data_IF_317584969278
#
_entry.id   IF_317584969278
#
_cell.length_a   1.000
_cell.length_b   1.000
_cell.length_c   1.000
_cell.angle_alpha   90.00
_cell.angle_beta   90.00
_cell.angle_gamma   90.00
#
_symmetry.space_group_name_H-M   'P 1'
#
loop_
_entity.id
_entity.type
_entity.pdbx_description
1 polymer ?
#
# COMPACT_ATOMS: atom_id res chain seq x y z
N UNK A 1 -31.79 -7.90 -76.61
CA UNK A 1 -32.50 -7.21 -75.71
C UNK A 1 -32.36 -8.32 -74.21
N UNK A 2 -31.75 -8.98 -73.80
CA UNK A 2 -31.70 -10.67 -73.35
C UNK A 2 -30.70 -10.20 -71.60
N UNK A 3 -29.57 -9.39 -71.88
CA UNK A 3 -28.51 -9.49 -71.04
C UNK A 3 -28.85 -8.85 -70.04
N UNK A 4 -29.68 -7.47 -70.13
CA UNK A 4 -29.46 -6.50 -69.00
C UNK A 4 -30.40 -7.05 -68.07
N UNK A 5 -30.94 -7.51 -68.22
CA UNK A 5 -32.18 -7.76 -67.31
C UNK A 5 -31.26 -9.19 -66.02
N UNK A 6 -31.03 -10.13 -66.79
CA UNK A 6 -30.11 -10.88 -65.93
C UNK A 6 -28.85 -10.29 -64.86
N UNK A 7 -28.28 -9.23 -65.27
CA UNK A 7 -27.79 -8.63 -63.97
C UNK A 7 -28.62 -7.55 -63.35
N UNK A 8 -29.70 -6.87 -63.49
CA UNK A 8 -30.17 -6.30 -62.62
C UNK A 8 -30.76 -7.38 -61.35
N UNK A 9 -31.30 -8.85 -61.61
CA UNK A 9 -31.39 -9.23 -60.80
C UNK A 9 -30.69 -10.18 -60.21
N UNK A 10 -29.73 -10.28 -60.17
CA UNK A 10 -28.07 -10.62 -59.51
C UNK A 10 -27.62 -9.11 -58.65
N UNK A 11 -27.81 -7.89 -58.97
CA UNK A 11 -27.58 -7.02 -58.18
C UNK A 11 -28.47 -6.45 -56.68
N UNK A 12 -30.05 -7.04 -57.30
CA UNK A 12 -30.41 -6.80 -55.86
C UNK A 12 -30.73 -8.02 -54.89
N UNK A 13 -30.02 -9.35 -55.42
CA UNK A 13 -30.50 -10.42 -54.63
C UNK A 13 -29.30 -10.22 -53.70
N UNK A 14 -28.02 -9.87 -54.21
CA UNK A 14 -26.64 -9.59 -53.28
C UNK A 14 -27.00 -8.39 -52.66
N UNK A 15 -27.46 -7.26 -52.86
CA UNK A 15 -28.53 -5.96 -52.01
C UNK A 15 -28.79 -6.77 -50.86
N UNK A 16 -30.07 -7.48 -51.50
CA UNK A 16 -30.92 -8.16 -50.22
C UNK A 16 -29.99 -9.14 -49.25
N UNK A 17 -29.32 -9.65 -50.39
CA UNK A 17 -28.13 -10.50 -48.67
C UNK A 17 -27.38 -10.09 -47.90
N UNK A 18 -26.95 -8.77 -48.64
CA UNK A 18 -25.78 -7.57 -47.49
C UNK A 18 -26.79 -7.20 -46.49
N UNK A 19 -28.31 -6.87 -46.77
CA UNK A 19 -29.02 -6.40 -45.92
C UNK A 19 -29.20 -7.02 -45.14
N UNK A 20 -29.97 -8.29 -45.48
CA UNK A 20 -29.88 -9.65 -44.42
C UNK A 20 -29.00 -9.77 -43.26
N UNK A 21 -27.51 -9.73 -44.20
CA UNK A 21 -26.42 -9.63 -43.28
C UNK A 21 -26.44 -8.67 -42.00
N UNK A 22 -26.01 -7.34 -42.79
CA UNK A 22 -26.31 -6.25 -41.76
C UNK A 22 -27.27 -6.52 -41.01
N UNK A 23 -28.93 -6.52 -41.04
CA UNK A 23 -29.42 -6.61 -39.83
C UNK A 23 -29.27 -7.83 -38.75
N UNK A 24 -28.71 -8.89 -39.40
CA UNK A 24 -28.75 -10.06 -38.48
C UNK A 24 -27.25 -10.10 -37.24
N UNK A 25 -26.46 -9.04 -38.51
CA UNK A 25 -25.37 -8.69 -37.15
C UNK A 25 -25.34 -7.59 -36.39
N UNK A 26 -26.34 -6.65 -36.10
CA UNK A 26 -27.05 -6.04 -35.23
C UNK A 26 -27.96 -6.26 -34.45
N UNK A 27 -28.48 -7.25 -34.35
CA UNK A 27 -29.16 -8.57 -33.56
C UNK A 27 -27.64 -9.10 -32.36
N UNK A 28 -26.92 -9.42 -32.81
CA UNK A 28 -26.00 -10.30 -31.79
C UNK A 28 -25.16 -9.31 -30.97
N UNK A 29 -25.40 -7.85 -30.22
CA UNK A 29 -24.67 -7.22 -29.82
C UNK A 29 -25.62 -6.73 -28.82
N UNK A 30 -26.95 -7.23 -28.28
CA UNK A 30 -27.61 -6.96 -27.18
C UNK A 30 -27.08 -8.43 -26.46
N UNK A 31 -26.44 -8.99 -26.44
CA UNK A 31 -25.89 -9.90 -25.44
C UNK A 31 -25.52 -9.17 -24.49
N UNK A 32 -26.97 -8.01 -23.87
CA UNK A 32 -26.48 -7.74 -22.05
C UNK A 32 -25.54 -9.22 -21.18
N UNK A 33 -24.79 -9.45 -21.28
CA UNK A 33 -24.51 -10.30 -20.12
C UNK A 33 -25.39 -10.12 -18.70
N UNK A 34 -25.70 -11.36 -18.42
CA UNK A 34 -26.58 -11.23 -17.37
C UNK A 34 -25.79 -10.91 -16.32
N UNK A 35 -24.46 -9.95 -15.79
CA UNK A 35 -24.22 -10.12 -14.54
C UNK A 35 -25.49 -10.27 -13.76
N UNK A 36 -25.20 -11.57 -12.85
CA UNK A 36 -26.40 -11.49 -11.84
C UNK A 36 -25.82 -10.29 -10.82
N UNK A 37 -26.80 -9.30 -10.91
CA UNK A 37 -26.94 -7.96 -9.68
C UNK A 37 -26.90 -9.43 -8.44
N UNK A 38 -26.43 -9.72 -7.90
CA UNK A 38 -26.11 -9.76 -6.44
C UNK A 38 -26.46 -8.43 -5.65
N UNK A 39 -27.73 -8.56 -5.18
CA UNK A 39 -28.48 -7.59 -4.61
C UNK A 39 -27.54 -6.87 -3.74
N UNK A 40 -26.91 -5.97 -4.68
CA UNK A 40 -26.39 -4.82 -3.76
C UNK A 40 -27.40 -3.93 -3.24
N UNK A 41 -26.76 -4.11 -1.86
CA UNK A 41 -27.82 -3.63 -0.81
C UNK A 41 -27.29 -2.00 -0.73
N UNK A 42 -28.04 -1.11 -1.04
CA UNK A 42 -27.93 0.51 -1.60
C UNK A 42 -27.50 1.36 -0.20
N UNK A 43 -26.09 0.95 0.05
CA UNK A 43 -25.37 1.74 0.62
C UNK A 43 -24.22 3.04 -0.15
N UNK A 44 -24.03 3.94 0.81
CA UNK A 44 -23.60 5.04 0.37
C UNK A 44 -22.27 4.88 -0.07
N UNK A 45 -21.95 5.08 -1.19
CA UNK A 45 -20.05 4.96 -0.92
C UNK A 45 -19.18 5.93 -0.80
N UNK A 46 -18.34 5.59 0.26
CA UNK A 46 -16.96 6.74 0.50
C UNK A 46 -16.34 6.53 -0.20
N UNK A 47 -16.36 7.93 -0.56
CA UNK A 47 -15.24 8.20 -1.63
C UNK A 47 -13.83 8.14 -0.96
N UNK A 48 -13.17 7.09 -2.10
CA UNK A 48 -11.87 7.14 -2.13
C UNK A 48 -11.06 7.39 -3.35
N UNK A 49 -9.96 8.54 -3.56
CA UNK A 49 -9.61 9.05 -4.89
C UNK A 49 -8.83 8.56 -5.40
N UNK A 50 -7.13 8.13 -4.09
CA UNK A 50 -6.34 6.99 -4.43
C UNK A 50 -6.23 5.66 -4.09
N UNK A 51 -6.40 5.31 -3.37
CA UNK A 51 -6.89 4.02 -2.44
C UNK A 51 -7.43 3.14 -3.73
N UNK A 52 -6.62 1.80 -4.24
CA UNK A 52 -7.29 0.76 -5.32
C UNK A 52 -7.48 -0.56 -4.77
N UNK A 53 -7.20 -0.80 -3.54
CA UNK A 53 -7.85 -2.19 -3.22
C UNK A 53 -8.14 -2.20 -1.57
N UNK A 54 -8.93 -0.87 -1.28
CA UNK A 54 -9.68 -0.60 -0.34
C UNK A 54 -11.35 -0.18 -1.11
N UNK A 55 -12.51 -0.51 -0.49
CA UNK A 55 -13.50 0.20 -1.23
C UNK A 55 -14.38 0.28 0.20
N UNK A 56 -15.08 1.42 0.71
CA UNK A 56 -15.92 1.87 2.18
C UNK A 56 -17.36 1.68 1.76
N UNK A 57 -18.34 1.19 2.35
CA UNK A 57 -19.75 1.40 1.65
C UNK A 57 -20.24 1.63 3.17
N UNK A 58 -20.91 2.80 3.09
CA UNK A 58 -21.63 2.89 4.25
C UNK A 58 -23.47 2.37 4.34
N UNK A 59 -23.93 1.48 5.39
CA UNK A 59 -24.63 1.45 5.11
C UNK A 59 -25.89 1.66 6.58
N UNK A 60 -27.06 1.52 6.83
CA UNK A 60 -27.43 1.57 7.90
C UNK A 60 -27.23 1.17 9.22
N UNK A 61 -26.39 1.30 10.06
CA UNK A 61 -26.02 0.80 11.31
C UNK A 61 -24.98 -0.22 11.38
N UNK A 62 -24.13 -0.28 9.93
CA UNK A 62 -22.38 -0.44 9.90
C UNK A 62 -22.04 0.16 8.89
N UNK A 63 -20.61 -0.06 8.55
CA UNK A 63 -19.86 0.41 7.21
C UNK A 63 -19.16 -1.06 6.99
N UNK A 64 -19.62 -1.32 5.56
CA UNK A 64 -18.35 -2.16 4.95
C UNK A 64 -17.46 -1.85 4.27
N UNK A 65 -16.06 -2.50 4.51
CA UNK A 65 -15.01 -2.09 4.03
C UNK A 65 -14.33 -3.89 3.36
N UNK A 66 -14.20 -3.61 1.82
CA UNK A 66 -14.04 -4.48 1.29
C UNK A 66 -12.16 -4.19 1.10
N UNK A 67 -11.53 -5.33 1.07
CA UNK A 67 -10.01 -5.28 0.86
C UNK A 67 -10.09 -6.19 -0.63
N UNK A 68 -9.95 -5.58 -1.44
CA UNK A 68 -9.32 -6.36 -2.84
C UNK A 68 -8.05 -6.82 -2.62
N UNK A 69 -7.96 -8.26 -3.70
CA UNK A 69 -6.77 -8.97 -3.14
C UNK A 69 -5.68 -8.16 -4.40
N UNK A 70 -4.56 -8.17 -3.99
CA UNK A 70 -3.20 -6.97 -4.94
C UNK A 70 -2.63 -8.23 -6.04
N UNK A 71 -3.18 -9.46 -5.68
CA UNK A 71 -2.41 -10.06 -6.34
C UNK A 71 -3.13 -10.98 -7.40
N UNK A 72 -4.40 -10.89 -7.13
CA UNK A 72 -5.73 -11.73 -7.97
C UNK A 72 -6.63 -10.37 -8.58
N UNK A 73 -6.40 -10.44 -9.81
CA UNK A 73 -7.69 -9.13 -10.38
C UNK A 73 -9.11 -9.19 -10.52
N UNK A 74 -9.43 -7.99 -10.00
CA UNK A 74 -11.24 -8.47 -9.76
C UNK A 74 -11.46 -9.46 -8.22
N UNK A 75 -10.29 -10.14 -7.85
CA UNK A 75 -10.77 -11.17 -6.31
C UNK A 75 -10.77 -9.91 -5.31
N UNK A 76 -11.92 -10.59 -4.36
CA UNK A 76 -12.06 -10.24 -2.91
C UNK A 76 -10.61 -10.46 -2.06
N UNK A 77 -9.95 -9.83 -1.32
CA UNK A 77 -9.04 -10.49 -0.04
C UNK A 77 -10.07 -10.90 0.96
N UNK A 78 -10.65 -9.92 1.37
CA UNK A 78 -11.23 -10.17 3.14
C UNK A 78 -12.45 -9.04 3.06
N UNK A 79 -13.56 -8.86 3.58
CA UNK A 79 -14.58 -8.14 3.85
C UNK A 79 -15.01 -8.00 4.84
N UNK A 80 -14.95 -6.67 5.92
CA UNK A 80 -15.20 -6.63 6.92
C UNK A 80 -16.59 -5.68 7.25
N UNK A 81 -17.26 -6.16 8.20
CA UNK A 81 -18.66 -5.15 8.79
C UNK A 81 -18.63 -4.64 10.12
N UNK A 82 -18.22 -3.43 9.70
CA UNK A 82 -17.89 -2.69 11.17
C UNK A 82 -19.10 -1.91 11.77
N UNK A 83 -19.63 -2.83 12.79
CA UNK A 83 -20.80 -2.51 13.44
C UNK A 83 -20.55 -1.56 15.13
N UNK A 84 -20.88 -0.39 14.97
CA UNK A 84 -20.92 0.32 16.74
C UNK A 84 -20.59 -0.51 17.29
N UNK A 85 -20.45 -0.34 18.72
CA UNK A 85 -20.61 -0.97 20.12
C UNK A 85 -22.46 -0.41 20.66
N UNK A 86 -22.65 -0.87 21.08
CA UNK A 86 -23.96 -0.82 22.33
C UNK A 86 -24.94 -1.31 21.53
N UNK A 87 -26.58 -1.40 21.72
CA UNK A 87 -27.53 -1.99 21.87
C UNK A 87 -27.57 -1.95 20.19
N UNK A 88 -28.19 -1.05 19.78
CA UNK A 88 -28.54 -0.99 18.11
C UNK A 88 -27.65 -1.71 17.66
N UNK A 89 -25.85 -1.44 17.75
CA UNK A 89 -25.12 -2.33 17.30
C UNK A 89 -25.10 -4.06 17.27
N UNK A 90 -25.71 -4.48 18.70
CA UNK A 90 -26.18 -5.71 18.92
C UNK A 90 -27.19 -6.47 18.23
N UNK A 91 -27.66 -5.78 17.73
CA UNK A 91 -28.65 -6.30 17.09
C UNK A 91 -28.44 -5.79 15.82
N UNK A 92 -27.85 -5.43 15.22
CA UNK A 92 -27.26 -4.74 13.71
C UNK A 92 -26.52 -6.28 13.51
N UNK A 93 -25.29 -6.45 14.43
CA UNK A 93 -24.14 -7.61 14.16
C UNK A 93 -24.83 -8.97 14.00
N UNK A 94 -26.06 -9.08 15.09
CA UNK A 94 -26.62 -10.60 15.11
C UNK A 94 -27.60 -10.50 13.82
N UNK A 95 -28.42 -9.62 13.52
CA UNK A 95 -29.06 -9.58 12.16
C UNK A 95 -27.54 -10.07 10.57
N UNK A 96 -26.69 -9.05 11.18
CA UNK A 96 -25.29 -9.92 9.76
C UNK A 96 -24.79 -11.06 9.46
N UNK A 97 -25.06 -11.56 11.39
CA UNK A 97 -23.94 -12.84 11.54
C UNK A 97 -25.28 -14.24 10.43
N UNK A 98 -26.46 -13.80 10.54
CA UNK A 98 -27.10 -14.83 10.16
C UNK A 98 -27.78 -14.53 8.89
N UNK A 99 -26.89 -13.46 7.91
CA UNK A 99 -27.12 -13.18 6.71
C UNK A 99 -25.56 -13.26 6.34
N UNK A 100 -24.93 -13.25 6.67
CA UNK A 100 -23.57 -13.72 6.17
C UNK A 100 -23.07 -14.01 5.14
N UNK A 101 -23.28 -15.29 4.94
CA UNK A 101 -23.21 -15.65 3.43
C UNK A 101 -24.10 -15.60 2.46
N UNK A 102 -25.77 -14.88 2.52
CA UNK A 102 -26.18 -14.08 1.68
C UNK A 102 -25.67 -13.11 1.54
N UNK A 103 -24.93 -12.31 2.02
CA UNK A 103 -24.55 -10.87 1.48
C UNK A 103 -22.85 -11.05 0.87
N UNK A 104 -21.80 -12.08 1.41
CA UNK A 104 -20.50 -11.98 0.84
C UNK A 104 -20.23 -13.16 0.01
N UNK A 105 -21.24 -14.71 -0.25
CA UNK A 105 -21.11 -15.50 -1.03
C UNK A 105 -19.58 -16.02 -0.40
N UNK A 106 -18.01 -16.29 -0.94
CA UNK A 106 -17.50 -17.76 -0.54
C UNK A 106 -16.13 -16.37 -0.03
N UNK A 107 -16.09 -15.17 0.26
CA UNK A 107 -15.35 -14.26 0.66
C UNK A 107 -15.04 -14.34 1.85
N UNK A 108 -14.05 -14.54 2.70
CA UNK A 108 -13.63 -14.38 3.80
C UNK A 108 -14.24 -12.80 4.41
N UNK A 109 -15.16 -13.12 5.65
CA UNK A 109 -15.45 -11.92 6.35
C UNK A 109 -15.77 -11.70 7.72
N UNK A 110 -15.61 -10.78 8.46
CA UNK A 110 -15.39 -10.84 9.76
C UNK A 110 -16.56 -9.08 9.96
N UNK A 111 -17.24 -9.81 11.36
CA UNK A 111 -18.07 -8.51 11.77
C UNK A 111 -17.44 -8.07 12.74
N UNK A 112 -16.75 -6.92 12.75
CA UNK A 112 -16.03 -5.76 13.31
C UNK A 112 -17.09 -5.14 14.35
N UNK A 113 -16.55 -5.25 15.99
CA UNK A 113 -17.41 -4.31 16.83
C UNK A 113 -16.33 -3.09 17.19
N UNK A 114 -16.93 -2.15 16.43
CA UNK A 114 -15.89 -0.87 16.60
C UNK A 114 -16.67 0.18 17.66
N UNK A 115 -15.81 1.33 18.56
CA UNK A 115 -14.09 1.23 17.81
C UNK A 115 -13.45 0.16 18.64
N UNK A 116 -12.31 -0.23 17.84
CA UNK A 116 -11.30 -1.57 18.66
C UNK A 116 -10.96 -0.99 19.58
N UNK A 117 -10.58 -1.92 20.85
CA UNK A 117 -9.69 -1.24 21.84
C UNK A 117 -8.57 -2.24 22.55
N UNK A 118 -8.58 -3.23 21.86
CA UNK A 118 -7.45 -3.93 22.35
C UNK A 118 -6.99 -5.01 20.71
N UNK A 119 -5.68 -4.54 20.23
CA UNK A 119 -5.27 -5.09 18.75
C UNK A 119 -4.11 -5.31 19.37
N UNK A 120 -3.81 -6.58 18.15
CA UNK A 120 -1.66 -6.72 18.26
C UNK A 120 -1.65 -6.01 16.82
N UNK A 121 -0.70 -5.79 16.74
CA UNK A 121 -0.16 -4.64 15.65
C UNK A 121 1.78 -5.79 15.46
N UNK A 122 1.26 -6.27 13.84
CA UNK A 122 2.59 -6.34 13.48
C UNK A 122 3.54 -5.58 12.68
N UNK A 123 3.27 -4.08 12.96
CA UNK A 123 4.35 -3.27 12.10
C UNK A 123 4.22 -2.19 12.30
N UNK A 124 5.28 -1.77 12.55
CA UNK A 124 5.49 -0.42 13.26
C UNK A 124 4.92 0.75 12.75
N UNK A 125 4.75 0.84 11.44
CA UNK A 125 4.14 1.83 10.35
C UNK A 125 2.71 1.96 10.89
N UNK A 126 2.02 1.01 11.69
CA UNK A 126 0.40 1.32 11.91
C UNK A 126 0.54 0.88 13.35
N UNK A 127 1.43 1.01 14.01
CA UNK A 127 1.66 1.35 15.75
C UNK A 127 1.97 3.00 15.67
N UNK A 128 2.69 3.38 14.87
CA UNK A 128 2.59 5.10 14.27
C UNK A 128 1.53 5.53 14.55
N UNK A 129 0.86 5.23 13.10
CA UNK A 129 -0.46 5.36 12.37
C UNK A 129 -1.54 5.36 13.68
N UNK A 130 -1.81 4.33 14.97
CA UNK A 130 -2.31 4.57 16.21
C UNK A 130 -2.15 5.66 16.93
N UNK A 131 -0.77 6.34 17.03
CA UNK A 131 -0.82 7.48 17.50
C UNK A 131 -1.02 8.71 17.30
N UNK A 132 -0.95 8.95 15.83
CA UNK A 132 -1.41 10.03 14.84
C UNK A 132 -2.77 9.92 14.85
N UNK A 133 -3.95 8.81 15.12
CA UNK A 133 -5.12 8.89 14.94
C UNK A 133 -5.17 9.16 16.64
N UNK A 134 -4.45 9.51 17.83
CA UNK A 134 -4.79 9.48 18.82
C UNK A 134 -5.35 7.81 19.65
N UNK A 135 -5.15 6.77 18.94
CA UNK A 135 -5.71 6.18 19.34
C UNK A 135 -4.61 4.86 19.91
N UNK A 136 -3.57 4.97 20.28
CA UNK A 136 -2.34 4.16 20.89
C UNK A 136 -2.79 3.37 22.21
N UNK A 137 -3.85 3.80 22.95
CA UNK A 137 -4.39 3.32 23.81
C UNK A 137 -4.73 1.57 23.35
N UNK A 138 -5.70 1.60 21.83
CA UNK A 138 -5.91 -0.16 21.52
C UNK A 138 -4.78 -0.63 20.88
N UNK A 139 -3.01 -0.29 21.20
CA UNK A 139 -2.30 -0.89 20.97
C UNK A 139 -2.25 -2.00 22.52
N UNK A 140 -2.47 -3.58 22.67
CA UNK A 140 -2.34 -4.39 23.53
C UNK A 140 -1.03 -5.30 23.32
N UNK A 141 -0.67 -5.33 21.84
CA UNK A 141 0.48 -5.83 21.64
C UNK A 141 1.21 -6.14 20.92
N UNK A 142 2.46 -6.40 20.37
CA UNK A 142 3.01 -5.77 19.50
C UNK A 142 4.02 -7.35 19.12
N UNK A 143 4.36 -7.31 17.69
CA UNK A 143 5.22 -8.39 17.41
C UNK A 143 6.11 -7.68 17.12
N UNK A 144 7.56 -8.28 16.80
CA UNK A 144 8.67 -7.77 16.17
C UNK A 144 9.55 -6.28 16.90
N UNK A 145 9.31 -6.06 18.72
CA UNK A 145 9.66 -5.48 18.89
C UNK A 145 10.50 -4.37 18.69
N UNK A 146 11.96 -5.22 18.53
CA UNK A 146 13.32 -4.85 17.81
C UNK A 146 12.74 -3.16 16.94
N UNK A 147 12.09 -3.68 16.03
CA UNK A 147 11.66 -2.87 14.93
C UNK A 147 10.79 -1.42 15.29
N UNK A 148 10.27 -1.71 16.41
CA UNK A 148 9.52 -0.05 16.46
C UNK A 148 10.16 0.71 17.33
N UNK A 149 10.61 1.64 16.73
CA UNK A 149 11.42 2.50 17.37
C UNK A 149 10.53 3.64 18.18
N UNK A 150 9.24 3.77 18.37
CA UNK A 150 8.43 4.65 18.96
C UNK A 150 8.30 3.90 21.05
N UNK A 151 9.14 5.73 21.49
CA UNK A 151 9.68 5.49 22.82
C UNK A 151 8.56 4.73 23.59
N UNK A 152 7.38 5.39 23.71
CA UNK A 152 5.85 4.92 24.73
C UNK A 152 6.20 3.20 24.05
N UNK A 153 5.68 2.89 23.16
CA UNK A 153 5.54 1.44 22.96
C UNK A 153 6.86 0.43 23.91
N UNK A 154 8.10 1.05 23.79
CA UNK A 154 9.34 0.66 24.44
C UNK A 154 9.28 0.36 25.71
N UNK A 155 8.77 1.64 26.31
CA UNK A 155 8.74 2.20 27.88
C UNK A 155 7.35 1.03 28.09
N UNK A 156 5.72 0.94 27.38
CA UNK A 156 4.72 0.07 27.87
C UNK A 156 5.14 -1.74 28.03
N UNK A 157 6.32 -1.94 26.95
CA UNK A 157 6.43 -2.82 27.04
C UNK A 157 7.45 -3.53 28.04
N UNK A 158 8.33 -3.19 28.68
CA UNK A 158 9.40 -2.72 29.52
C UNK A 158 8.53 -2.85 30.76
N UNK A 159 7.32 -2.68 30.82
CA UNK A 159 6.36 -2.93 32.50
C UNK A 159 6.56 -1.61 33.05
N UNK A 160 7.41 -0.29 32.89
CA UNK A 160 7.41 0.80 32.93
C UNK A 160 6.40 1.88 32.75
N UNK A 161 5.79 1.45 32.43
CA UNK A 161 4.27 3.04 32.06
C UNK A 161 2.72 1.37 31.99
N UNK A 162 1.58 1.99 31.93
CA UNK A 162 0.60 1.70 32.07
C UNK A 162 -0.10 2.52 31.22
N UNK A 163 -1.27 1.88 30.31
CA UNK A 163 -1.79 0.61 30.31
C UNK A 163 -0.23 -0.63 29.30
N UNK A 164 -0.17 -1.44 29.83
CA UNK A 164 0.23 -2.16 29.40
C UNK A 164 0.88 -2.91 27.97
N UNK A 165 1.79 -2.86 27.30
CA UNK A 165 1.56 -3.70 26.15
C UNK A 165 2.22 -4.82 26.07
N UNK A 166 2.04 -6.01 25.59
CA UNK A 166 2.72 -7.08 25.17
C UNK A 166 3.84 -7.58 24.24
N UNK A 167 4.69 -8.27 24.24
CA UNK A 167 5.73 -8.79 23.10
C UNK A 167 5.22 -9.57 22.98
N UNK A 168 4.30 -10.04 21.89
CA UNK A 168 3.99 -11.28 21.36
C UNK A 168 4.56 -11.87 20.40
N UNK A 169 5.93 -11.81 20.41
CA UNK A 169 7.13 -12.65 19.40
C UNK A 169 6.94 -12.04 17.96
N UNK A 170 7.59 -12.49 17.68
CA UNK A 170 8.07 -12.57 15.97
C UNK A 170 6.91 -12.64 14.87
N UNK A 171 6.92 -11.86 14.17
CA UNK A 171 5.68 -12.17 12.78
C UNK A 171 5.79 -13.38 12.70
N UNK A 172 6.27 -13.80 12.31
CA UNK A 172 6.72 -15.13 11.54
C UNK A 172 6.66 -15.91 12.75
N UNK A 173 6.88 -16.53 13.97
CA UNK A 173 6.56 -16.94 15.03
C UNK A 173 5.90 -16.39 16.01
N UNK A 174 4.79 -16.05 15.88
CA UNK A 174 4.02 -15.44 17.25
C UNK A 174 3.44 -16.15 18.17
N UNK A 175 3.92 -15.58 19.51
CA UNK A 175 3.51 -15.87 20.85
C UNK A 175 1.61 -16.40 20.93
N UNK A 176 1.19 -17.37 20.71
CA UNK A 176 -0.46 -17.56 20.32
C UNK A 176 -0.91 -17.94 21.70
N UNK A 177 -0.16 -18.27 22.95
CA UNK A 177 -0.70 -18.47 24.17
C UNK A 177 -0.52 -17.06 25.04
N UNK A 178 0.70 -15.82 24.72
CA UNK A 178 0.13 -14.53 25.03
C UNK A 178 -0.51 -14.01 23.88
N UNK A 179 -1.13 -14.18 22.74
CA UNK A 179 -1.91 -13.60 22.06
C UNK A 179 -3.62 -14.05 22.76
N UNK A 180 -3.59 -15.30 22.92
CA UNK A 180 -4.65 -15.64 23.27
C UNK A 180 -5.32 -15.18 24.70
N UNK A 181 -4.28 -15.36 25.73
CA UNK A 181 -4.24 -14.55 27.26
C UNK A 181 -4.58 -12.98 26.97
N UNK A 182 -4.14 -11.88 26.57
CA UNK A 182 -4.98 -10.73 25.77
C UNK A 182 -6.04 -10.64 25.31
N UNK A 183 -6.69 -11.54 24.98
CA UNK A 183 -8.71 -11.75 24.42
C UNK A 183 -8.54 -10.06 23.68
N UNK A 184 -7.62 -10.05 22.31
CA UNK A 184 -7.58 -9.13 21.58
C UNK A 184 -9.08 -8.39 20.69
N UNK A 185 -9.52 -7.76 20.12
CA UNK A 185 -10.56 -7.48 19.39
C UNK A 185 -10.32 -7.58 18.00
N UNK A 186 -8.96 -8.00 17.38
CA UNK A 186 -8.54 -7.88 15.96
C UNK A 186 -7.28 -8.14 16.61
N UNK A 187 -6.31 -9.15 15.05
CA UNK A 187 -4.98 -9.00 14.39
C UNK A 187 -4.98 -7.99 13.74
N UNK A 188 -4.07 -7.19 13.42
CA UNK A 188 -3.70 -6.29 12.11
C UNK A 188 -2.10 -6.53 11.57
N UNK A 189 -2.50 -7.18 10.35
CA UNK A 189 -1.11 -8.18 9.61
C UNK A 189 -1.36 -7.62 8.32
N UNK A 190 -0.02 -7.95 7.96
CA UNK A 190 0.06 -7.35 6.40
C UNK A 190 -0.03 -8.54 5.65
N UNK A 191 -0.77 -8.70 4.41
CA UNK A 191 -0.92 -9.95 3.96
C UNK A 191 0.21 -10.50 3.32
N UNK A 192 0.28 -11.31 2.77
CA UNK A 192 1.48 -11.55 1.37
C UNK A 192 0.88 -12.58 0.31
N UNK A 193 1.34 -12.95 -1.18
CA UNK A 193 1.08 -13.39 -1.83
C UNK A 193 1.34 -14.85 -1.59
N UNK A 194 0.33 -15.71 -1.11
CA UNK A 194 0.30 -16.98 -0.84
C UNK A 194 0.78 -17.65 0.47
N UNK A 195 -0.46 -16.59 1.54
CA UNK A 195 -0.14 -16.92 2.39
C UNK A 195 -0.94 -17.44 3.07
N UNK A 196 -1.66 -18.48 2.08
CA UNK A 196 -2.82 -19.96 2.18
C UNK A 196 -3.34 -19.98 3.77
N UNK A 197 -3.33 -18.38 4.45
CA UNK A 197 -3.66 -18.47 5.72
C UNK A 197 -2.52 -18.55 6.75
N UNK A 198 -3.10 -17.88 7.65
CA UNK A 198 -2.08 -17.62 8.97
C UNK A 198 -1.82 -18.69 10.14
N UNK A 199 -1.47 -19.75 9.15
CA UNK A 199 -1.30 -21.32 10.00
C UNK A 199 -1.94 -21.21 11.67
N UNK A 200 -1.89 -21.16 12.55
CA UNK A 200 -1.93 -20.98 14.04
C UNK A 200 -3.02 -20.28 14.60
N UNK A 201 -2.78 -18.60 13.80
CA UNK A 201 -3.39 -18.05 14.07
C UNK A 201 -5.25 -17.91 13.70
N UNK A 202 -4.77 -18.44 12.37
CA UNK A 202 -6.63 -18.57 11.55
C UNK A 202 -7.27 -19.74 13.04
N UNK A 203 -6.59 -20.03 13.52
CA UNK A 203 -7.32 -21.14 14.22
C UNK A 203 -7.76 -20.54 15.65
N UNK A 204 -7.50 -19.12 16.24
CA UNK A 204 -7.64 -18.78 17.40
C UNK A 204 -9.27 -18.11 17.15
N UNK A 205 -9.89 -17.67 16.10
CA UNK A 205 -10.98 -17.38 15.94
C UNK A 205 -10.94 -15.65 16.25
N UNK A 206 -9.63 -14.83 16.21
CA UNK A 206 -9.88 -14.07 16.14
C UNK A 206 -9.61 -12.92 15.02
N UNK A 207 -10.72 -11.98 14.83
CA UNK A 207 -10.72 -11.27 12.89
C UNK A 207 -9.22 -10.70 12.89
N UNK A 208 -8.89 -11.61 11.92
CA UNK A 208 -7.55 -10.88 11.01
C UNK A 208 -7.95 -9.46 10.10
N UNK A 209 -7.09 -8.40 10.10
CA UNK A 209 -7.32 -7.49 9.36
C UNK A 209 -6.48 -7.62 8.34
N UNK A 210 -6.61 -7.62 7.49
CA UNK A 210 -5.66 -7.53 5.86
C UNK A 210 -4.97 -6.51 5.59
N UNK A 211 -3.84 -5.45 6.43
CA UNK A 211 -3.62 -4.67 6.01
C UNK A 211 -2.41 -4.56 4.65
N UNK A 212 -3.78 -4.60 3.61
CA UNK A 212 -3.08 -4.82 2.27
C UNK A 212 -2.38 -3.14 1.99
N UNK A 213 -2.48 -1.95 2.34
CA UNK A 213 -2.18 -0.75 2.07
C UNK A 213 -1.09 -0.69 1.38
N UNK A 214 0.01 -1.13 1.83
CA UNK A 214 1.27 -1.20 1.75
C UNK A 214 1.80 -1.71 0.06
N UNK A 215 0.53 -2.94 -0.45
CA UNK A 215 0.38 -2.79 -2.23
C UNK A 215 -0.24 -2.17 -2.84
N UNK A 216 -0.84 -0.71 -2.19
CA UNK A 216 -0.81 0.48 -2.78
C UNK A 216 -0.13 0.88 -4.11
N UNK A 217 0.15 1.15 -5.32
CA UNK A 217 0.77 1.39 -6.18
C UNK A 217 0.66 2.87 -5.88
N UNK A 218 -0.20 3.71 -5.84
CA UNK A 218 -0.33 5.47 -5.27
C UNK A 218 0.34 5.74 -4.17
N UNK A 219 1.23 6.43 -3.95
CA UNK A 219 1.79 7.00 -2.40
C UNK A 219 0.78 7.56 -1.82
N UNK A 220 -0.49 8.34 -2.20
CA UNK A 220 -1.19 9.08 -1.62
C UNK A 220 -2.47 8.05 -1.52
N UNK A 221 -2.61 6.72 -2.39
CA UNK A 221 -3.52 5.62 -2.02
C UNK A 221 -3.23 4.69 -0.80
N UNK A 222 -2.04 4.39 -0.27
CA UNK A 222 -1.51 3.66 0.91
C UNK A 222 -2.27 4.72 2.21
N UNK A 223 -1.72 6.42 1.90
CA UNK A 223 -2.39 6.90 3.18
C UNK A 223 -3.66 7.36 2.99
N UNK A 224 -4.66 7.13 2.19
CA UNK A 224 -5.65 7.09 2.19
C UNK A 224 -6.47 6.06 3.14
N UNK A 225 -6.13 4.84 3.42
CA UNK A 225 -6.30 3.68 4.34
C UNK A 225 -6.50 4.59 5.59
N UNK A 226 -5.79 5.51 5.89
CA UNK A 226 -5.94 5.95 6.80
C UNK A 226 -7.67 6.17 7.04
N UNK A 227 -8.18 6.52 6.48
CA UNK A 227 -9.40 6.30 6.28
C UNK A 227 -10.26 5.11 7.25
N UNK A 228 -10.25 4.03 6.56
CA UNK A 228 -10.73 2.66 6.81
C UNK A 228 -10.03 2.52 8.74
N UNK A 229 -8.88 2.68 8.95
CA UNK A 229 -8.16 2.94 10.36
C UNK A 229 -8.97 3.86 10.86
N UNK A 230 -8.98 5.26 10.90
CA UNK A 230 -9.97 5.76 11.74
C UNK A 230 -11.52 5.09 12.05
N UNK A 231 -12.24 5.01 10.83
CA UNK A 231 -13.33 3.86 11.18
C UNK A 231 -13.11 2.07 12.18
N UNK A 232 -12.03 1.86 12.30
CA UNK A 232 -11.73 0.63 12.86
C UNK A 232 -11.78 1.15 14.29
N UNK A 233 -10.64 2.13 14.60
CA UNK A 233 -10.57 2.64 15.91
C UNK A 233 -11.39 4.01 16.46
N UNK A 234 -12.50 3.97 15.26
CA UNK A 234 -13.47 5.34 15.88
C UNK A 234 -12.87 6.93 16.12
N UNK A 235 -11.54 7.42 15.22
CA UNK A 235 -10.69 8.61 15.22
C UNK A 235 -11.47 9.41 14.32
N UNK A 236 -11.72 10.72 14.70
CA UNK A 236 -12.03 11.55 14.11
C UNK A 236 -10.92 12.20 13.41
N UNK A 237 -10.27 12.24 13.52
CA UNK A 237 -8.93 12.71 13.03
C UNK A 237 -8.48 12.09 11.79
N UNK A 238 -9.20 11.28 11.50
CA UNK A 238 -8.39 10.18 10.47
C UNK A 238 -8.77 11.21 9.22
N UNK A 239 -9.75 11.76 8.67
CA UNK A 239 -9.91 12.47 7.48
C UNK A 239 -9.14 13.74 7.50
N UNK A 240 -9.00 14.01 8.40
CA UNK A 240 -8.26 15.58 8.77
C UNK A 240 -6.47 15.33 8.49
N UNK A 241 -6.34 14.49 8.86
CA UNK A 241 -4.55 13.91 8.92
C UNK A 241 -4.64 13.70 7.27
N UNK A 242 -5.33 12.76 6.56
CA UNK A 242 -5.18 12.39 5.17
C UNK A 242 -5.36 13.66 4.55
N UNK A 243 -6.30 14.80 4.54
CA UNK A 243 -6.41 16.16 3.96
C UNK A 243 -5.07 16.77 4.38
N UNK A 244 -4.49 17.06 5.10
CA UNK A 244 -2.96 17.28 5.49
C UNK A 244 -1.95 16.72 4.87
N UNK A 245 -2.29 15.48 4.69
CA UNK A 245 -1.03 14.77 3.71
C UNK A 245 -1.10 15.26 2.04
N UNK A 246 -2.86 14.81 1.75
CA UNK A 246 -2.64 15.27 0.63
C UNK A 246 -2.25 16.32 0.00
N UNK A 247 -2.62 17.38 1.48
CA UNK A 247 -2.64 18.91 0.62
C UNK A 247 -1.17 19.04 0.47
N UNK A 248 -0.17 18.47 1.03
CA UNK A 248 1.19 18.79 1.13
C UNK A 248 1.87 18.12 0.25
N UNK A 249 1.58 16.54 0.16
CA UNK A 249 1.86 15.89 -1.37
C UNK A 249 1.91 17.14 -2.31
N UNK A 250 0.55 17.02 -2.69
CA UNK A 250 -0.07 17.72 -3.87
C UNK A 250 1.08 19.34 -4.09
N UNK A 251 0.86 20.23 -3.10
CA UNK A 251 2.26 20.80 -2.87
C UNK A 251 3.36 21.02 -3.52
N UNK A 252 3.95 19.26 -2.70
CA UNK A 252 5.70 19.44 -3.39
C UNK A 252 5.60 18.74 -4.65
N UNK A 253 4.72 17.87 -5.43
CA UNK A 253 4.72 17.62 -6.32
C UNK A 253 4.33 18.72 -7.68
N UNK A 254 3.28 19.46 -7.20
CA UNK A 254 3.57 20.96 -7.94
C UNK A 254 4.72 22.08 -8.22
N UNK A 255 5.82 22.06 -7.06
CA UNK A 255 6.86 22.20 -6.17
C UNK A 255 7.71 21.77 -7.27
N UNK A 256 7.75 20.44 -7.70
CA UNK A 256 8.55 19.41 -8.09
C UNK A 256 8.33 19.79 -9.86
N UNK A 257 7.21 20.17 -10.48
CA UNK A 257 7.27 19.81 -11.81
C UNK A 257 7.59 21.61 -12.13
N UNK A 258 7.88 22.24 -11.56
CA UNK A 258 8.30 23.70 -12.01
C UNK A 258 9.90 23.79 -12.04
N UNK A 259 10.68 23.00 -11.45
CA UNK A 259 12.04 22.29 -11.70
C UNK A 259 12.34 21.35 -12.84
N UNK A 260 13.35 22.14 -13.48
CA UNK A 260 14.15 20.96 -14.35
C UNK A 260 14.76 20.01 -14.08
N UNK A 261 14.40 18.76 -15.15
CA UNK A 261 14.13 17.45 -14.65
C UNK A 261 15.65 17.07 -13.68
N UNK A 262 15.90 16.61 -12.95
CA UNK A 262 16.59 16.73 -11.63
C UNK A 262 17.58 15.31 -11.84
N UNK A 263 18.94 15.09 -10.72
CA UNK A 263 19.66 13.74 -10.89
C UNK A 263 18.75 12.45 -10.92
N UNK A 264 19.13 11.34 -11.38
CA UNK A 264 18.79 10.28 -11.60
C UNK A 264 19.33 9.55 -10.46
N UNK A 265 18.24 8.76 -9.79
CA UNK A 265 18.03 8.35 -8.47
C UNK A 265 18.45 7.16 -8.51
N UNK A 266 19.15 6.11 -7.67
CA UNK A 266 19.07 4.84 -7.40
C UNK A 266 18.63 4.80 -5.97
N UNK A 267 17.59 3.91 -5.49
CA UNK A 267 17.34 3.94 -4.11
C UNK A 267 17.81 2.48 -3.69
N UNK A 268 17.87 1.86 -4.09
CA UNK A 268 18.23 0.62 -3.45
C UNK A 268 19.50 -0.46 -3.37
N UNK A 269 20.34 -1.33 -2.97
CA UNK A 269 20.93 -2.12 -3.15
C UNK A 269 21.09 -3.37 -2.99
N UNK A 270 22.47 -4.37 -3.76
CA UNK A 270 22.44 -5.73 -3.88
C UNK A 270 22.04 -6.33 -2.24
N UNK A 271 21.22 -7.42 -2.38
CA UNK A 271 20.66 -8.45 -1.45
C UNK A 271 21.38 -9.75 -2.08
N UNK A 272 21.93 -10.42 -1.43
CA UNK A 272 22.97 -11.67 -1.32
C UNK A 272 23.08 -11.51 -2.88
N UNK A 273 22.79 -12.40 -3.79
CA UNK A 273 23.10 -12.76 -5.73
C UNK A 273 22.22 -11.70 -6.06
N UNK A 274 21.33 -10.92 -6.15
CA UNK A 274 19.81 -10.52 -6.76
C UNK A 274 20.11 -8.44 -6.11
N UNK A 275 19.64 -7.85 -7.03
CA UNK A 275 19.70 -6.18 -6.76
C UNK A 275 18.07 -5.85 -6.86
N UNK A 276 17.49 -6.31 -6.11
CA UNK A 276 16.19 -5.44 -6.67
C UNK A 276 15.89 -4.02 -6.11
N UNK A 277 15.21 -3.49 -7.50
CA UNK A 277 15.02 -2.12 -7.69
C UNK A 277 13.51 -1.71 -8.01
N UNK A 278 12.91 -0.90 -7.55
CA UNK A 278 11.53 -0.79 -7.68
C UNK A 278 11.29 -0.65 -9.17
N UNK A 279 9.97 -0.90 -9.53
CA UNK A 279 9.49 -1.17 -10.80
C UNK A 279 9.54 0.39 -11.07
N UNK A 280 8.98 1.42 -12.08
CA UNK A 280 8.41 2.74 -12.12
C UNK A 280 6.77 2.74 -12.04
N UNK A 281 6.57 2.27 -11.95
CA UNK A 281 5.10 2.30 -11.51
C UNK A 281 4.79 1.75 -9.89
N UNK A 282 5.96 1.44 -9.34
CA UNK A 282 6.07 1.19 -8.06
C UNK A 282 5.86 2.19 -6.82
N UNK A 283 5.38 2.50 -5.82
CA UNK A 283 5.10 3.53 -5.16
C UNK A 283 6.64 4.55 -5.06
N UNK A 284 7.85 4.35 -4.69
CA UNK A 284 9.13 4.32 -5.12
C UNK A 284 9.61 5.43 -6.75
N UNK A 285 8.92 4.47 -7.89
CA UNK A 285 9.34 4.63 -8.94
C UNK A 285 8.24 5.76 -9.18
N UNK A 286 6.79 5.86 -8.47
CA UNK A 286 5.81 7.18 -8.45
C UNK A 286 6.49 8.07 -8.18
N UNK A 287 6.75 8.49 -6.73
CA UNK A 287 7.93 9.12 -6.10
C UNK A 287 9.17 10.12 -6.52
N UNK A 288 9.72 9.72 -7.23
CA UNK A 288 10.69 9.83 -7.94
C UNK A 288 10.54 10.44 -9.43
N UNK A 289 9.22 10.13 -10.03
CA UNK A 289 8.86 10.70 -11.31
C UNK A 289 7.86 11.97 -10.29
N UNK A 290 7.21 12.21 -9.27
CA UNK A 290 6.47 13.36 -8.40
C UNK A 290 7.47 14.14 -8.02
N UNK A 291 8.67 13.83 -8.11
CA UNK A 291 9.65 15.33 -7.38
C UNK A 291 10.68 15.19 -8.52
N UNK A 292 10.12 15.17 -9.83
CA UNK A 292 10.99 15.54 -11.23
C UNK A 292 12.14 14.85 -11.36
N UNK A 293 12.92 13.44 -10.92
CA UNK A 293 14.05 13.42 -10.72
C UNK A 293 14.18 11.84 -11.71
N UNK A 294 15.47 12.17 -12.47
CA UNK A 294 15.19 10.97 -13.27
C UNK A 294 15.45 9.21 -12.59
N UNK A 295 15.14 8.43 -13.38
CA UNK A 295 15.20 7.31 -12.97
C UNK A 295 15.74 6.23 -13.57
N UNK A 296 17.05 5.57 -13.43
CA UNK A 296 17.13 4.68 -14.50
C UNK A 296 15.81 3.45 -15.00
N UNK A 297 14.92 3.60 -14.71
CA UNK A 297 13.90 2.23 -14.57
C UNK A 297 12.22 2.58 -14.50
N UNK A 298 12.65 3.99 -14.91
CA UNK A 298 11.61 4.82 -15.10
C UNK A 298 10.42 4.19 -16.06
N UNK A 299 10.86 4.06 -16.81
CA UNK A 299 10.06 2.87 -18.31
C UNK A 299 9.64 1.51 -17.85
N UNK A 300 10.37 1.13 -17.17
CA UNK A 300 9.63 -0.24 -16.40
C UNK A 300 8.32 -0.08 -15.83
N UNK A 301 7.24 -1.19 -16.25
CA UNK A 301 5.37 -1.21 -16.21
C UNK A 301 5.28 -1.64 -14.90
N UNK A 302 5.93 -2.42 -14.20
CA UNK A 302 5.71 -3.10 -12.94
C UNK A 302 6.19 -2.14 -11.57
N UNK A 303 4.72 -2.41 -10.98
CA UNK A 303 3.93 -1.59 -9.82
C UNK A 303 5.20 -2.49 -8.20
N UNK A 304 5.93 -3.65 -8.75
CA UNK A 304 6.47 -3.91 -7.55
C UNK A 304 7.84 -3.50 -7.62
N UNK A 305 9.26 -4.83 -6.84
CA UNK A 305 10.31 -4.96 -6.64
C UNK A 305 10.57 -5.91 -8.20
N UNK A 306 11.89 -5.26 -8.95
CA UNK A 306 11.88 -6.07 -10.04
C UNK A 306 13.41 -6.91 -9.23
N UNK A 307 13.73 -8.30 -9.34
CA UNK A 307 14.87 -9.14 -9.68
C UNK A 307 15.58 -8.58 -10.36
N UNK A 308 16.91 -7.95 -10.08
CA UNK A 308 17.92 -8.17 -11.50
C UNK A 308 19.34 -9.10 -10.70
N UNK A 309 19.99 -8.68 -11.95
CA UNK A 309 21.77 -9.17 -11.88
C UNK A 309 22.04 -8.02 -11.44
N UNK A 310 23.58 -8.46 -10.78
CA UNK A 310 24.25 -6.97 -10.50
C UNK A 310 24.51 -6.45 -11.92
N UNK A 311 24.71 -7.14 -13.17
CA UNK A 311 25.61 -6.54 -14.10
C UNK A 311 24.71 -6.16 -14.63
N UNK A 312 23.20 -6.32 -14.92
CA UNK A 312 22.31 -5.25 -15.61
C UNK A 312 21.99 -3.82 -14.76
N UNK A 313 21.81 -4.03 -13.52
CA UNK A 313 22.24 -2.76 -13.10
C UNK A 313 23.50 -1.74 -13.35
N UNK A 314 24.89 -2.19 -13.42
CA UNK A 314 25.69 -1.67 -13.65
C UNK A 314 26.25 -1.46 -14.69
N UNK A 315 25.38 -1.88 -16.04
CA UNK A 315 24.92 -1.64 -16.88
C UNK A 315 24.27 0.15 -17.57
N UNK A 316 23.76 0.53 -16.22
CA UNK A 316 23.09 1.99 -16.26
C UNK A 316 24.22 2.28 -15.02
N UNK A 317 24.96 1.79 -14.85
CA UNK A 317 26.05 2.72 -13.19
C UNK A 317 26.45 3.98 -13.78
N UNK A 318 26.53 4.34 -15.00
CA UNK A 318 27.24 6.11 -15.38
C UNK A 318 25.75 7.01 -15.48
N UNK A 319 24.31 6.25 -15.69
CA UNK A 319 23.24 6.87 -15.30
C UNK A 319 22.84 7.37 -14.01
N UNK A 320 23.31 6.55 -13.48
CA UNK A 320 23.00 6.51 -11.70
C UNK A 320 24.15 8.17 -10.60
N UNK A 321 22.95 9.50 -10.95
CA UNK A 321 23.68 10.32 -10.18
C UNK A 321 23.82 10.40 -8.61
N UNK A 322 22.77 9.55 -8.20
CA UNK A 322 22.61 9.44 -6.83
C UNK A 322 22.30 8.70 -6.50
N UNK A 323 22.81 7.78 -5.61
CA UNK A 323 22.41 6.47 -4.81
C UNK A 323 22.19 6.57 -3.65
N UNK A 324 20.95 6.56 -3.22
CA UNK A 324 20.00 6.85 -2.02
C UNK A 324 19.65 5.61 -1.09
N UNK A 325 20.41 4.64 -0.35
CA UNK A 325 19.95 3.74 0.21
C UNK A 325 19.77 3.45 1.88
N UNK A 326 19.27 2.82 2.17
CA UNK A 326 18.66 2.15 3.54
C UNK A 326 20.06 0.69 4.25
N UNK A 327 19.88 1.50 5.65
CA UNK A 327 20.87 0.82 5.98
C UNK A 327 20.03 0.01 7.69
N UNK A 328 20.71 -0.92 8.02
CA UNK A 328 20.25 -1.30 9.78
C UNK A 328 21.61 -1.84 10.12
N UNK A 329 21.88 -0.96 11.49
CA UNK A 329 22.81 -1.17 12.27
C UNK A 329 23.57 0.27 13.00
N UNK A 330 24.59 0.22 13.90
CA UNK A 330 24.68 1.45 14.37
C UNK A 330 25.52 2.36 13.74
N UNK A 331 25.69 1.84 12.70
CA UNK A 331 26.23 3.41 12.21
C UNK A 331 26.03 3.36 10.69
N UNK A 332 26.25 4.50 9.66
CA UNK A 332 26.13 4.05 8.01
C UNK A 332 27.47 3.45 7.72
N UNK A 333 26.91 2.64 6.50
CA UNK A 333 28.56 1.86 6.39
C UNK A 333 28.81 2.73 5.11
N UNK A 334 30.52 3.13 5.54
CA UNK A 334 31.27 3.55 4.82
C UNK A 334 31.44 3.09 3.22
N UNK A 335 32.34 3.88 2.63
CA UNK A 335 32.81 3.50 1.31
C UNK A 335 33.70 2.36 1.22
N UNK A 336 34.79 2.23 2.60
CA UNK A 336 34.95 0.58 2.17
C UNK A 336 34.16 -0.63 2.55
N UNK A 337 33.33 -0.42 3.46
CA UNK A 337 32.08 -1.55 3.79
C UNK A 337 31.67 -1.90 2.65
N UNK A 338 30.95 -0.39 1.74
CA UNK A 338 29.89 -0.90 0.82
C UNK A 338 30.92 -1.90 -0.45
N UNK A 339 32.38 -1.43 -0.62
CA UNK A 339 33.03 -1.96 -1.64
C UNK A 339 33.90 -3.58 -1.48
N UNK A 340 33.72 -4.06 0.32
CA UNK A 340 33.65 -4.82 0.84
C UNK A 340 32.27 -5.84 0.21
N UNK A 341 30.92 -5.30 0.50
CA UNK A 341 30.05 -5.66 0.34
C UNK A 341 29.62 -6.57 -1.04
N UNK A 342 30.80 -5.20 -2.29
CA UNK A 342 29.98 -5.74 -3.92
C UNK A 342 31.32 -4.64 -4.04
N UNK A 343 32.03 -5.03 -4.61
CA UNK A 343 33.48 -4.40 -5.68
C UNK A 343 33.00 -3.46 -6.91
N UNK A 344 31.46 -4.45 -7.07
CA UNK A 344 31.15 -3.55 -8.33
C UNK A 344 30.05 -2.28 -8.12
N UNK A 345 29.90 -2.22 -6.76
CA UNK A 345 29.79 -0.61 -6.75
C UNK A 345 30.03 0.65 -7.05
N UNK A 346 31.50 0.34 -7.21
CA UNK A 346 32.82 1.35 -7.98
C UNK A 346 32.58 2.49 -8.93
N UNK A 347 31.42 1.47 -10.12
CA UNK A 347 30.89 1.66 -11.38
C UNK A 347 29.94 2.64 -10.91
N UNK A 348 29.14 2.77 -9.97
CA UNK A 348 28.39 3.82 -9.69
C UNK A 348 28.44 5.37 -10.17
N UNK A 349 28.23 6.33 -10.43
CA UNK A 349 28.50 7.46 -11.16
C UNK A 349 28.22 7.98 -9.74
N UNK A 350 27.41 7.85 -9.06
CA UNK A 350 27.26 8.18 -7.78
C UNK A 350 28.47 7.95 -6.53
N UNK A 351 29.36 6.69 -6.73
CA UNK A 351 30.14 6.23 -6.15
C UNK A 351 31.76 7.18 -6.55
N UNK A 352 31.61 7.64 -7.85
CA UNK A 352 32.57 7.90 -8.16
C UNK A 352 32.88 9.67 -7.94
N UNK A 353 31.04 10.23 -7.84
CA UNK A 353 30.98 11.80 -7.49
C UNK A 353 30.53 11.85 -5.85
N UNK A 354 30.67 10.85 -4.99
CA UNK A 354 30.52 11.05 -3.37
C UNK A 354 29.33 11.56 -3.66
N UNK A 355 27.62 11.15 -4.23
CA UNK A 355 26.47 11.27 -4.21
C UNK A 355 25.98 10.36 -3.85
N UNK A 356 26.50 9.34 -2.24
CA UNK A 356 25.72 8.90 -1.67
C UNK A 356 25.17 8.67 -0.86
N UNK A 357 23.77 8.28 -0.60
CA UNK A 357 23.34 8.67 0.65
C UNK A 357 22.74 8.01 1.39
N UNK A 358 22.32 7.78 2.57
CA UNK A 358 22.13 6.97 3.66
C UNK A 358 21.01 7.19 4.92
N UNK A 359 19.88 6.08 4.64
CA UNK A 359 18.91 6.46 5.74
C UNK A 359 19.01 5.12 6.83
N UNK A 360 19.33 5.55 7.82
CA UNK A 360 19.10 4.62 8.92
C UNK A 360 17.37 4.01 9.04
N UNK A 361 17.41 2.45 9.69
CA UNK A 361 16.19 2.01 9.56
C UNK A 361 16.24 1.49 11.41
N UNK A 362 17.52 1.56 11.88
CA UNK A 362 17.69 1.36 13.13
C UNK A 362 18.06 2.41 13.92
N UNK A 363 18.02 3.42 13.83
CA UNK A 363 18.42 4.83 14.94
C UNK A 363 17.63 5.69 14.67
N UNK A 364 16.29 5.48 13.16
CA UNK A 364 15.59 6.57 13.26
C UNK A 364 14.08 5.64 12.37
N UNK A 365 12.88 6.72 12.94
CA UNK A 365 11.56 5.90 13.08
C UNK A 365 10.90 6.04 11.25
N UNK A 366 12.41 5.80 10.32
CA UNK A 366 11.83 5.47 9.35
C UNK A 366 10.65 5.24 8.59
N UNK A 367 10.76 3.88 8.89
CA UNK A 367 9.12 3.34 8.24
C UNK A 367 8.24 4.03 9.20
N UNK A 368 7.92 4.23 10.49
CA UNK A 368 7.00 4.48 11.31
C UNK A 368 6.27 6.26 10.75
N UNK A 369 7.79 7.18 10.32
CA UNK A 369 7.26 8.55 9.38
C UNK A 369 6.79 8.32 7.69
N UNK A 370 7.20 7.89 7.16
CA UNK A 370 7.10 7.62 5.87
C UNK A 370 6.05 6.99 5.79
N UNK A 371 5.86 5.73 5.66
CA UNK A 371 4.66 4.54 5.23
C UNK A 371 3.31 5.69 4.86
N UNK A 372 2.55 5.88 6.02
CA UNK A 372 1.82 6.63 5.40
C UNK A 372 1.68 8.40 5.69
N UNK A 373 3.10 8.96 4.94
CA UNK A 373 3.04 10.19 5.17
C UNK A 373 4.97 10.28 3.47
N UNK A 374 4.04 9.70 2.36
CA UNK A 374 4.62 9.93 1.47
C UNK A 374 5.17 11.32 0.36
N UNK A 375 4.52 12.74 1.31
CA UNK A 375 4.73 13.89 1.28
C UNK A 375 6.41 14.02 1.93
N UNK A 376 6.70 13.11 2.92
CA UNK A 376 7.88 13.35 3.69
C UNK A 376 9.06 12.70 2.91
N UNK A 377 8.97 11.47 2.11
CA UNK A 377 9.46 10.92 1.13
C UNK A 377 10.04 11.96 0.12
N UNK A 378 9.12 12.35 -0.41
CA UNK A 378 8.68 13.34 -2.11
C UNK A 378 9.87 14.28 -1.74
N UNK A 379 9.32 15.16 -0.75
CA UNK A 379 10.18 16.28 -0.31
C UNK A 379 11.82 15.85 0.19
N UNK A 380 12.08 14.68 0.19
CA UNK A 380 13.61 14.10 0.25
C UNK A 380 14.32 13.68 -0.99
N UNK A 381 13.40 13.09 -1.72
CA UNK A 381 13.46 12.81 -3.57
C UNK A 381 13.75 13.92 -3.93
N UNK A 382 13.34 14.94 -3.97
CA UNK A 382 13.33 16.64 -4.56
C UNK A 382 14.41 17.25 -4.28
N UNK A 383 14.71 17.25 -3.00
CA UNK A 383 16.09 17.45 -2.19
C UNK A 383 17.23 17.13 -3.04
N UNK A 384 17.35 15.34 -3.12
CA UNK A 384 18.35 14.52 -3.54
C UNK A 384 18.12 14.74 -5.06
N UNK A 385 17.16 15.30 -5.40
CA UNK A 385 17.41 15.22 -7.23
C UNK A 385 17.93 16.83 -7.94
N UNK A 386 17.67 17.77 -7.17
CA UNK A 386 17.64 19.18 -6.89
C UNK A 386 18.05 20.17 -5.77
N UNK A 387 19.50 19.33 -5.45
CA UNK A 387 20.19 20.30 -4.32
C UNK A 387 19.90 21.39 -3.80
N UNK A 388 19.77 22.57 -4.67
CA UNK A 388 19.60 23.66 -4.58
C UNK A 388 18.18 24.31 -3.97
N UNK A 389 17.14 22.94 -3.80
CA UNK A 389 15.72 23.02 -3.26
C UNK A 389 15.93 23.32 -1.87
N UNK A 390 17.25 22.69 -1.36
CA UNK A 390 17.54 22.69 0.72
C UNK A 390 17.51 24.26 0.98
N UNK A 391 17.58 25.33 -0.12
CA UNK A 391 17.36 26.85 0.29
C UNK A 391 15.78 27.15 1.20
N UNK A 392 14.43 26.29 0.35
CA UNK A 392 13.16 26.81 0.57
C UNK A 392 12.71 25.33 1.07
N UNK A 393 13.34 24.13 0.68
CA UNK A 393 12.86 22.76 1.45
C UNK A 393 13.34 22.65 3.24
N UNK A 394 14.49 23.28 3.55
CA UNK A 394 15.64 22.73 4.40
C UNK A 394 16.55 21.39 4.03
N UNK A 395 17.14 21.16 5.04
CA UNK A 395 17.97 19.88 4.97
C UNK A 395 17.39 18.96 5.05
N UNK A 396 17.70 17.63 4.54
CA UNK A 396 18.03 16.00 4.23
C UNK A 396 17.34 15.86 6.06
N UNK A 397 16.16 14.83 5.78
CA UNK A 397 15.67 14.79 7.65
C UNK A 397 16.25 13.14 7.90
N UNK A 398 16.03 12.42 6.93
CA UNK A 398 16.16 11.21 7.35
C UNK A 398 17.63 10.65 6.24
N UNK A 399 17.90 11.03 4.79
CA UNK A 399 19.11 10.40 3.99
C UNK A 399 20.28 11.40 4.56
N UNK A 400 21.57 10.86 5.00
CA UNK A 400 22.58 11.54 5.37
C UNK A 400 23.48 10.91 4.57
N UNK A 401 24.73 12.05 3.81
CA UNK A 401 25.66 11.99 3.24
C UNK A 401 26.96 11.07 3.10
N UNK A 402 27.21 10.46 2.64
CA UNK A 402 28.40 9.51 2.69
C UNK A 402 29.50 10.36 2.42
#
# INVERSE_FOLDING_TARGET
MTITKRYYQHYNMLALCVLVWLSGFMLLFNSCGNRTATAQASGDTIQLDYAKYLQLIRHKGYTEAVVLNPWKQGGELHRYLLVPKGSEGDEVAKKLADQKTAITGTTPCDILRTPLTKSIITTSAHCQLLYELGRQQAIAGVCDLEYILIPDVQRRTSHKSRPYISNCGSCMQPDIERIMSLRPDALLLSPFENSGGYGKLSALQIPIIEAADYMETSPLGRSEWIKFYGLLYGSEKATSLFSGIEKSYLQLKAFAAKLPLGYSILTERKTGSVWYVSGGRSTIGTLLQDAHARYPFADDTHSGSLPMSPEQILAKADEVDVWATKYWGDHPLSRAELLQEYPGYSQLKAMKTGRVFQASTSSQPYFEQTSFHPERLLREFIILSHPETTRSLGALRYYLRL
#
